data_IF_006071098402
#
_entry.id   IF_006071098402
#
_cell.length_a   1.000
_cell.length_b   1.000
_cell.length_c   1.000
_cell.angle_alpha   90.00
_cell.angle_beta   90.00
_cell.angle_gamma   90.00
#
_symmetry.space_group_name_H-M   'P 1'
#
loop_
_entity.id
_entity.type
_entity.pdbx_description
1 polymer ?
#
# COMPACT_ATOMS: atom_id res chain seq x y z
N UNK A 1 -5.09 -1.05 -10.95
CA UNK A 1 -4.38 0.23 -11.66
C UNK A 1 -3.32 0.03 -11.04
N UNK A 2 -3.03 0.16 -9.48
CA UNK A 2 -1.48 0.18 -8.94
C UNK A 2 -0.80 -0.83 -9.26
N UNK A 3 -1.31 -2.08 -9.57
CA UNK A 3 -0.62 -3.58 -9.63
C UNK A 3 0.42 -3.25 -11.01
N UNK A 4 -0.24 -2.72 -11.97
CA UNK A 4 0.22 -2.61 -13.71
C UNK A 4 1.35 -1.69 -13.53
N UNK A 5 0.74 -0.25 -12.69
CA UNK A 5 1.72 0.81 -12.73
C UNK A 5 3.06 0.04 -11.97
N UNK A 6 2.83 -0.75 -10.99
CA UNK A 6 3.84 -0.66 -10.51
C UNK A 6 4.98 -2.05 -11.01
N UNK A 7 4.52 -3.09 -11.57
CA UNK A 7 4.94 -3.60 -12.50
C UNK A 7 6.06 -3.26 -13.72
N UNK A 8 5.56 -1.63 -14.51
CA UNK A 8 6.19 -1.51 -15.25
C UNK A 8 7.32 -0.60 -14.33
N UNK A 9 7.01 -0.09 -13.05
CA UNK A 9 7.86 0.66 -12.29
C UNK A 9 8.81 0.22 -11.83
N UNK A 10 8.68 -1.31 -11.29
CA UNK A 10 9.97 -1.83 -10.50
C UNK A 10 9.93 -3.13 -10.78
N UNK A 11 8.73 -3.96 -11.70
CA UNK A 11 9.02 -5.48 -12.12
C UNK A 11 8.41 -6.02 -10.78
N UNK A 12 7.68 -7.52 -11.18
CA UNK A 12 8.02 -8.86 -10.33
C UNK A 12 6.66 -8.33 -9.09
N UNK A 13 6.03 -7.76 -9.77
CA UNK A 13 4.55 -7.38 -8.89
C UNK A 13 4.12 -8.77 -8.52
N UNK A 14 3.09 -9.18 -7.49
CA UNK A 14 2.57 -10.02 -6.74
C UNK A 14 1.21 -9.80 -6.74
N UNK A 15 0.10 -10.12 -6.76
CA UNK A 15 -1.10 -10.00 -6.44
C UNK A 15 -1.90 -11.08 -5.63
N UNK A 16 -2.61 -10.38 -4.91
CA UNK A 16 -2.87 -11.31 -3.45
C UNK A 16 -1.97 -11.93 -3.00
N UNK A 17 -0.81 -11.80 -2.59
CA UNK A 17 0.21 -12.30 -1.62
C UNK A 17 -0.19 -12.64 -0.23
N UNK A 18 -0.09 -13.88 -0.18
CA UNK A 18 0.01 -14.10 1.18
C UNK A 18 1.22 -13.66 2.52
N UNK A 19 0.99 -13.55 3.31
CA UNK A 19 1.78 -12.59 4.02
C UNK A 19 2.13 -13.28 5.12
N UNK A 20 1.05 -14.24 5.88
CA UNK A 20 1.05 -15.03 7.04
C UNK A 20 -0.23 -16.39 5.90
N UNK A 21 0.37 -17.26 6.48
CA UNK A 21 -0.29 -18.67 6.05
C UNK A 21 -1.85 -19.00 6.97
N UNK A 22 -2.54 -19.40 6.77
CA UNK A 22 -3.82 -19.77 8.16
C UNK A 22 -3.66 -20.22 8.73
N UNK A 23 -3.54 -20.54 10.44
CA UNK A 23 -3.65 -21.12 11.91
C UNK A 23 -4.89 -21.60 11.99
N UNK A 24 -5.18 -22.37 13.13
CA UNK A 24 -5.94 -22.80 13.43
C UNK A 24 -6.39 -21.66 14.38
N UNK A 25 -7.93 -21.58 14.12
CA UNK A 25 -8.55 -19.98 14.60
C UNK A 25 -7.90 -18.80 14.54
N UNK A 26 -6.69 -18.81 13.42
CA UNK A 26 -6.52 -17.49 12.90
C UNK A 26 -6.24 -17.68 11.61
N UNK A 27 -7.41 -16.53 10.64
CA UNK A 27 -6.84 -16.19 9.05
C UNK A 27 -5.58 -15.88 8.42
N UNK A 28 -5.49 -16.79 7.17
CA UNK A 28 -4.60 -16.15 7.08
C UNK A 28 -4.64 -14.40 6.52
N UNK A 29 -3.10 -13.97 6.38
CA UNK A 29 -3.33 -12.43 5.92
C UNK A 29 -2.60 -12.31 4.80
N UNK A 30 -3.88 -11.81 3.92
CA UNK A 30 -3.55 -11.79 2.33
C UNK A 30 -3.53 -10.36 2.07
N UNK A 31 -2.13 -9.49 1.71
CA UNK A 31 -2.55 -8.29 1.14
C UNK A 31 -2.64 -8.21 -0.45
N UNK A 32 -2.84 -6.77 -0.97
CA UNK A 32 -3.02 -7.03 -2.21
C UNK A 32 -2.57 -6.86 -3.26
N UNK A 33 -1.37 -6.10 -3.15
CA UNK A 33 -0.17 -6.72 -3.94
C UNK A 33 0.84 -6.42 -2.83
N UNK A 34 2.44 -7.18 -3.44
CA UNK A 34 3.74 -7.09 -3.15
C UNK A 34 4.76 -6.38 -4.34
N UNK A 35 5.38 -5.53 -3.86
CA UNK A 35 5.97 -5.04 -5.01
C UNK A 35 7.84 -4.86 -4.74
N UNK A 36 8.61 -5.36 -5.26
CA UNK A 36 9.89 -4.97 -4.59
C UNK A 36 10.80 -4.00 -4.63
N UNK A 37 11.34 -3.41 -4.28
CA UNK A 37 12.95 -2.00 -4.47
C UNK A 37 11.77 -0.90 -4.27
N UNK A 38 10.74 -1.02 -3.43
CA UNK A 38 9.70 0.20 -3.65
C UNK A 38 10.90 1.38 -2.57
N UNK A 39 10.22 0.90 -1.47
CA UNK A 39 11.20 1.48 -0.11
C UNK A 39 12.75 1.10 0.27
N UNK A 40 13.30 0.11 0.07
CA UNK A 40 14.48 -0.30 -0.06
C UNK A 40 14.87 -0.91 -1.11
N UNK A 41 15.61 -1.39 -1.64
CA UNK A 41 16.49 -2.26 -2.56
C UNK A 41 16.31 -3.41 -2.44
N UNK A 42 15.65 -4.33 -3.31
CA UNK A 42 15.69 -5.77 -2.96
C UNK A 42 14.10 -6.35 -1.92
N UNK A 43 13.73 -5.35 -1.10
CA UNK A 43 13.25 -5.88 -0.04
C UNK A 43 11.57 -5.76 -0.58
N UNK A 44 10.56 -6.61 -0.28
CA UNK A 44 9.16 -6.54 -0.90
C UNK A 44 8.89 -5.40 0.52
N UNK A 45 7.64 -4.51 -0.50
CA UNK A 45 6.77 -3.64 0.32
C UNK A 45 5.48 -4.54 0.00
N UNK A 46 4.71 -3.93 0.93
CA UNK A 46 3.65 -5.28 1.04
C UNK A 46 2.48 -3.76 1.50
N UNK A 47 0.99 -3.92 0.37
CA UNK A 47 0.04 -2.84 -0.14
C UNK A 47 -0.71 -3.12 -0.05
N UNK A 48 -2.05 -3.20 0.64
CA UNK A 48 -3.26 -2.78 1.33
C UNK A 48 -4.36 -1.41 1.00
N UNK A 49 -5.23 -1.90 0.45
CA UNK A 49 -6.00 -0.98 -0.13
C UNK A 49 -7.25 -0.57 0.79
N UNK A 50 -7.52 0.73 1.60
CA UNK A 50 -8.74 0.93 1.68
C UNK A 50 -9.71 1.95 1.61
N UNK A 51 -11.01 2.41 1.37
CA UNK A 51 -11.41 2.93 0.58
C UNK A 51 -12.23 3.13 1.82
N UNK A 52 -12.43 4.72 1.99
CA UNK A 52 -13.06 5.61 3.27
C UNK A 52 -14.71 6.34 2.75
N UNK A 53 -15.40 6.00 3.22
CA UNK A 53 -16.83 7.41 3.07
C UNK A 53 -16.33 8.25 4.57
N UNK A 54 -15.51 9.50 4.00
CA UNK A 54 -15.19 10.20 4.80
C UNK A 54 -16.54 11.18 4.95
N UNK A 55 -17.70 11.27 4.11
CA UNK A 55 -18.93 11.85 4.47
C UNK A 55 -19.76 10.96 5.64
N UNK A 56 -19.34 9.85 5.85
CA UNK A 56 -20.47 9.05 6.62
C UNK A 56 -20.94 9.87 7.78
N UNK A 57 -22.19 9.71 8.26
CA UNK A 57 -22.56 10.72 9.47
C UNK A 57 -21.66 9.93 10.89
N UNK A 58 -21.58 8.69 10.84
CA UNK A 58 -20.47 8.57 12.25
C UNK A 58 -18.69 9.25 11.97
N UNK A 59 -18.85 9.94 11.25
CA UNK A 59 -17.21 10.80 11.07
C UNK A 59 -17.99 12.70 11.01
N UNK A 60 -18.88 12.66 10.94
CA UNK A 60 -19.10 14.40 11.11
C UNK A 60 -18.65 15.15 11.67
N UNK A 61 -18.01 14.59 12.67
CA UNK A 61 -17.37 16.01 13.42
C UNK A 61 -16.14 15.36 13.53
N UNK A 62 -15.34 14.71 12.32
CA UNK A 62 -13.64 14.01 12.30
C UNK A 62 -13.19 14.89 10.96
N UNK A 63 -12.44 14.92 10.81
CA UNK A 63 -11.73 15.56 9.57
C UNK A 63 -10.80 14.52 8.57
N UNK A 64 -10.67 14.34 7.44
CA UNK A 64 -10.06 13.62 6.47
C UNK A 64 -8.69 12.94 7.55
N UNK A 65 -7.89 13.78 7.68
CA UNK A 65 -6.86 13.53 7.82
C UNK A 65 -7.10 12.39 9.39
N UNK A 66 -7.86 12.48 10.60
CA UNK A 66 -8.11 11.88 11.66
C UNK A 66 -8.74 10.58 11.46
N UNK A 67 -9.57 10.50 10.24
CA UNK A 67 -10.54 9.48 9.90
C UNK A 67 -9.25 8.65 8.75
N UNK A 68 -8.86 8.94 8.29
CA UNK A 68 -7.47 8.38 7.22
C UNK A 68 -6.46 8.08 7.91
N UNK A 69 -6.25 8.70 9.13
CA UNK A 69 -4.86 8.18 9.71
C UNK A 69 -5.73 7.35 10.68
N UNK A 70 -6.62 6.75 11.51
CA UNK A 70 -7.16 5.99 11.74
C UNK A 70 -7.14 4.52 10.93
N UNK A 71 -7.45 4.76 9.79
CA UNK A 71 -7.77 3.97 9.10
C UNK A 71 -6.62 3.03 8.45
N UNK A 72 -5.47 4.02 8.25
CA UNK A 72 -4.01 3.76 7.84
C UNK A 72 -3.26 2.82 9.30
N UNK A 73 -3.88 3.48 10.73
CA UNK A 73 -3.31 2.47 11.47
C UNK A 73 -3.77 1.23 11.84
N UNK A 74 -5.00 0.81 11.65
CA UNK A 74 -5.77 -0.26 11.69
C UNK A 74 -4.87 -1.27 10.30
N UNK A 75 -4.67 -0.48 9.68
CA UNK A 75 -4.09 -1.22 8.79
C UNK A 75 -2.19 -2.02 9.14
N UNK A 76 -2.07 -0.74 9.71
CA UNK A 76 -0.19 -1.08 10.27
C UNK A 76 -0.58 -2.29 11.23
N UNK A 77 -1.83 -1.64 12.51
CA UNK A 77 -1.93 -3.16 13.35
C UNK A 77 -2.20 -4.34 12.91
N UNK A 78 -2.79 -5.01 11.86
CA UNK A 78 -2.95 -5.74 11.24
C UNK A 78 -1.83 -6.67 10.46
N UNK A 79 -1.21 -5.54 9.61
CA UNK A 79 -0.28 -6.44 8.81
C UNK A 79 1.30 -5.93 9.06
N UNK A 80 1.85 -4.81 9.85
CA UNK A 80 3.31 -4.76 10.20
C UNK A 80 4.34 -5.70 10.45
N UNK A 81 3.64 -6.49 11.69
CA UNK A 81 4.16 -7.34 12.26
C UNK A 81 4.34 -8.73 11.05
N UNK A 82 3.76 -9.29 10.28
CA UNK A 82 3.69 -10.30 9.57
C UNK A 82 4.38 -9.71 8.31
N UNK A 83 4.70 -8.57 8.08
CA UNK A 83 5.55 -8.09 6.94
C UNK A 83 7.20 -7.70 7.44
N UNK A 84 7.21 -7.41 8.73
CA UNK A 84 8.34 -7.68 9.29
C UNK A 84 9.57 -8.52 9.27
N UNK A 85 8.24 -10.39 9.53
CA UNK A 85 8.76 -11.09 9.92
C UNK A 85 8.88 -11.99 8.58
N UNK A 86 8.43 -11.28 7.39
CA UNK A 86 9.46 -11.65 5.93
C UNK A 86 9.76 -10.97 5.64
N UNK A 87 10.89 -9.95 6.31
CA UNK A 87 11.50 -9.25 5.96
C UNK A 87 11.45 -7.93 5.11
N UNK A 88 10.11 -7.38 4.88
CA UNK A 88 9.40 -6.70 4.65
C UNK A 88 8.60 -5.30 5.02
N UNK A 89 8.77 -4.46 4.13
CA UNK A 89 7.63 -3.44 5.35
C UNK A 89 6.36 -3.17 4.38
N UNK A 90 4.96 -2.86 5.38
CA UNK A 90 3.94 -2.50 5.01
C UNK A 90 3.44 -1.35 4.80
N UNK A 91 2.91 -0.59 3.90
CA UNK A 91 2.15 0.18 3.40
C UNK A 91 1.06 0.50 3.19
N UNK A 92 0.31 1.10 3.83
CA UNK A 92 -1.44 1.47 3.93
C UNK A 92 -1.96 2.03 2.61
N UNK A 93 -2.68 1.65 1.64
CA UNK A 93 -3.52 2.42 0.14
C UNK A 93 -4.53 3.11 0.92
N UNK A 94 -4.42 4.13 1.69
CA UNK A 94 -5.96 4.73 2.35
C UNK A 94 -6.24 5.54 1.41
N UNK A 95 -7.49 5.76 0.57
CA UNK A 95 -8.09 7.02 0.16
C UNK A 95 -9.45 7.57 0.75
N UNK A 96 -9.99 8.74 0.75
CA UNK A 96 -11.68 8.90 0.61
C UNK A 96 -12.13 8.17 -1.11
N UNK A 97 -13.80 7.84 -0.55
CA UNK A 97 -14.77 8.07 -2.03
C UNK A 97 -14.33 9.18 -2.67
N UNK A 98 -14.51 10.16 -2.80
CA UNK A 98 -14.40 11.14 -3.05
C UNK A 98 -12.58 11.50 -3.70
N UNK A 99 -11.68 10.70 -3.37
CA UNK A 99 -10.10 10.80 -4.09
C UNK A 99 -9.30 11.30 -3.02
N UNK A 100 -9.78 12.00 -1.35
CA UNK A 100 -8.62 12.62 -0.82
C UNK A 100 -7.88 11.45 -0.39
N UNK A 101 -5.94 11.45 -0.80
CA UNK A 101 -5.14 10.45 -0.17
C UNK A 101 -4.79 10.34 0.97
N UNK A 102 -5.01 9.83 1.69
CA UNK A 102 -3.68 9.32 2.71
C UNK A 102 -2.19 9.70 2.44
N UNK A 103 -1.17 10.26 3.55
CA UNK A 103 0.04 10.71 3.53
C UNK A 103 0.74 9.44 2.65
N UNK A 104 0.48 8.40 2.99
CA UNK A 104 1.53 6.84 2.87
C UNK A 104 1.08 6.50 1.26
N UNK A 105 -0.29 6.49 0.50
CA UNK A 105 -0.77 6.17 -0.25
C UNK A 105 0.07 7.23 -1.53
N UNK A 106 -0.39 8.66 -0.80
CA UNK A 106 0.70 9.98 -1.84
C UNK A 106 1.82 9.63 -1.77
N UNK A 107 2.58 9.21 -0.85
CA UNK A 107 4.31 8.94 -1.14
C UNK A 107 4.17 7.64 -2.21
N UNK A 108 3.62 6.68 -2.17
CA UNK A 108 3.85 5.64 -2.76
C UNK A 108 3.64 5.85 -4.33
N UNK A 109 2.50 6.83 -4.47
CA UNK A 109 2.09 7.21 -6.23
C UNK A 109 3.32 8.34 -6.74
N UNK A 110 3.65 9.27 -5.60
CA UNK A 110 4.78 9.76 -6.11
C UNK A 110 6.10 9.10 -6.63
N UNK A 111 6.68 7.94 -5.74
CA UNK A 111 7.94 7.36 -5.94
C UNK A 111 7.69 6.28 -6.87
N UNK A 112 6.32 5.87 -7.39
CA UNK A 112 5.89 5.38 -8.31
C UNK A 112 6.49 6.23 -10.00
N UNK A 113 5.44 7.43 -9.80
CA UNK A 113 5.70 8.12 -10.96
C UNK A 113 7.09 8.16 -11.29
N UNK A 114 8.05 9.31 -10.08
CA UNK A 114 9.56 9.22 -10.25
C UNK A 114 10.31 8.02 -11.02
N UNK A 115 9.98 6.85 -10.18
CA UNK A 115 10.36 5.46 -10.81
C UNK A 115 9.98 5.46 -12.12
N UNK A 116 9.01 5.59 -12.59
CA UNK A 116 8.42 5.62 -14.64
C UNK A 116 9.09 6.48 -15.43
N UNK A 117 9.37 7.48 -14.71
CA UNK A 117 10.00 8.72 -15.55
C UNK A 117 11.27 8.31 -14.74
N UNK A 118 12.24 7.96 -14.38
CA UNK A 118 13.46 7.55 -14.64
C UNK A 118 14.08 6.65 -15.71
N UNK A 119 12.73 5.95 -15.95
CA UNK A 119 12.94 4.63 -16.71
C UNK A 119 12.58 5.21 -18.52
N UNK A 120 11.74 5.89 -18.41
CA UNK A 120 11.49 6.59 -19.81
C UNK A 120 12.51 7.26 -19.53
N UNK A 121 13.26 8.07 -19.67
CA UNK A 121 14.00 9.17 -19.68
C UNK A 121 15.36 9.03 -20.23
N UNK A 122 15.19 7.69 -20.35
CA UNK A 122 16.77 7.01 -20.81
C UNK A 122 16.57 6.68 -21.96
N UNK A 123 17.52 6.80 -23.00
CA UNK A 123 17.43 6.90 -24.24
C UNK A 123 17.88 5.40 -24.43
N UNK A 124 17.08 4.88 -25.30
CA UNK A 124 17.16 3.42 -25.91
C UNK A 124 18.19 3.08 -26.42
N UNK A 125 19.11 2.38 -25.55
CA UNK A 125 20.43 1.91 -26.68
C UNK A 125 20.18 0.82 -27.34
#
# INVERSE_FOLDING_TARGET
>A
ACANLSELAWGGVAIEPVLREAEPGVPALIADIRVRGVWHHERPAFFDTRIVNADAVSYRNQTWDVTGQAAAQAKHAKYDRAAEDVRGSFTPLVTSCDGALHREFSMFLRRMAHTLEAKWSKPYS
#
